data_IF_990546931400
#
_entry.id   IF_990546931400
#
_cell.length_a   1.000
_cell.length_b   1.000
_cell.length_c   1.000
_cell.angle_alpha   90.00
_cell.angle_beta   90.00
_cell.angle_gamma   90.00
#
_symmetry.space_group_name_H-M   'P 1'
#
loop_
_entity.id
_entity.type
_entity.pdbx_description
1 polymer ?
#
# COMPACT_ATOMS: atom_id res chain seq x y z
N UNK A 1 -8.32 13.27 -1.73
CA UNK A 1 -7.53 14.71 -1.36
C UNK A 1 -7.33 14.70 0.09
N UNK A 2 -6.01 15.20 0.67
CA UNK A 2 -5.55 15.80 1.84
C UNK A 2 -5.70 17.13 1.80
N UNK A 3 -6.11 17.51 3.51
CA UNK A 3 -5.95 19.20 3.42
C UNK A 3 -5.30 19.61 4.61
N UNK A 4 -4.59 20.21 4.79
CA UNK A 4 -4.18 20.66 6.10
C UNK A 4 -5.21 21.07 6.99
N UNK A 5 -5.56 20.72 8.31
CA UNK A 5 -6.36 21.47 9.34
C UNK A 5 -5.31 23.04 9.79
N UNK A 6 -6.03 23.30 10.80
CA UNK A 6 -5.32 24.83 11.34
C UNK A 6 -3.99 24.69 11.85
N UNK A 7 -3.36 23.53 12.46
CA UNK A 7 -2.38 23.00 13.15
C UNK A 7 -1.22 22.82 11.69
N UNK A 8 -2.06 22.35 10.49
CA UNK A 8 -0.59 22.14 9.63
C UNK A 8 -0.88 20.51 8.78
N UNK A 9 -1.33 19.96 10.03
CA UNK A 9 -1.76 17.82 9.98
C UNK A 9 -2.85 17.74 8.64
N UNK A 10 -2.00 17.07 7.22
CA UNK A 10 -2.83 16.63 6.66
C UNK A 10 -4.28 15.94 7.17
N UNK A 11 -5.79 15.98 6.64
CA UNK A 11 -6.68 15.16 7.01
C UNK A 11 -7.25 15.10 5.85
N UNK A 12 -7.84 13.53 6.05
CA UNK A 12 -8.20 13.36 4.59
C UNK A 12 -9.80 13.32 4.23
N UNK A 13 -9.85 14.54 2.91
CA UNK A 13 -10.97 15.26 3.42
C UNK A 13 -12.38 14.13 2.48
N UNK A 14 -11.45 13.90 1.64
CA UNK A 14 -12.43 12.74 0.39
C UNK A 14 -11.34 12.35 -0.56
N UNK A 15 -12.24 11.49 -1.28
CA UNK A 15 -11.73 10.56 -2.58
C UNK A 15 -12.73 9.49 -3.26
N UNK A 16 -12.25 8.92 -3.88
CA UNK A 16 -12.58 7.98 -4.81
C UNK A 16 -11.87 6.68 -4.62
N UNK A 17 -12.76 5.73 -3.93
CA UNK A 17 -11.89 4.23 -3.49
C UNK A 17 -12.20 2.84 -3.87
N UNK A 18 -12.68 3.15 -5.47
CA UNK A 18 -13.33 1.87 -5.85
C UNK A 18 -12.57 0.10 -5.63
N UNK A 19 -11.00 0.57 -5.83
CA UNK A 19 -10.43 -1.05 -5.72
C UNK A 19 -8.96 -0.39 -4.26
N UNK A 20 -9.67 -0.57 -3.22
CA UNK A 20 -8.85 -0.49 -2.06
C UNK A 20 -8.05 -2.14 -1.90
N UNK A 21 -6.90 -1.51 -1.16
CA UNK A 21 -6.21 -2.52 -1.12
C UNK A 21 -6.38 -3.44 0.65
N UNK A 22 -7.18 -3.88 1.30
CA UNK A 22 -7.39 -4.50 2.00
C UNK A 22 -7.65 -3.63 3.83
N UNK A 23 -7.83 -2.21 2.91
CA UNK A 23 -8.11 -0.92 3.52
C UNK A 23 -10.07 -0.01 3.06
N UNK A 24 -10.57 0.27 4.56
CA UNK A 24 -12.09 0.57 4.15
C UNK A 24 -11.99 2.61 3.69
N UNK A 25 -12.00 2.84 3.27
CA UNK A 25 -11.96 4.37 2.97
C UNK A 25 -12.68 5.18 4.03
N UNK A 26 -14.29 5.10 4.36
CA UNK A 26 -15.48 5.10 4.91
C UNK A 26 -14.58 5.58 6.73
N UNK A 27 -13.56 4.41 6.99
CA UNK A 27 -13.15 4.35 8.43
C UNK A 27 -12.42 5.15 8.24
N UNK A 28 -11.79 5.88 7.29
CA UNK A 28 -10.36 7.22 7.09
C UNK A 28 -10.60 8.25 7.34
N UNK A 29 -12.09 8.26 6.26
CA UNK A 29 -12.26 10.20 5.92
C UNK A 29 -12.36 10.59 7.23
N UNK A 30 -12.14 12.24 7.08
CA UNK A 30 -12.28 12.68 7.66
C UNK A 30 -11.55 13.09 9.43
N UNK A 31 -10.15 11.63 9.14
CA UNK A 31 -8.84 11.36 9.92
C UNK A 31 -7.79 11.94 9.41
N UNK A 32 -6.86 12.38 10.41
CA UNK A 32 -5.65 12.84 10.37
C UNK A 32 -4.76 12.02 9.85
N UNK A 33 -3.81 12.27 8.68
CA UNK A 33 -3.13 11.37 8.25
C UNK A 33 -1.74 10.06 9.22
N UNK A 34 -0.85 10.89 10.39
CA UNK A 34 -0.62 10.03 11.20
C UNK A 34 -2.03 9.17 11.85
N UNK A 35 -3.16 9.20 11.99
CA UNK A 35 -3.68 8.30 12.95
C UNK A 35 -3.97 7.11 11.54
N UNK A 36 -4.35 7.78 10.53
CA UNK A 36 -4.10 6.93 9.02
C UNK A 36 -3.17 5.61 8.69
N UNK A 37 -1.86 5.99 9.37
CA UNK A 37 -0.38 5.27 9.32
C UNK A 37 -0.19 4.92 10.34
N UNK A 38 -0.60 5.16 11.68
CA UNK A 38 -0.46 4.28 13.01
C UNK A 38 -0.35 2.63 13.06
N UNK A 39 -1.40 2.11 12.52
CA UNK A 39 -0.68 0.82 12.25
C UNK A 39 0.15 0.20 11.90
N UNK A 40 0.69 1.34 10.57
CA UNK A 40 1.81 0.63 9.88
C UNK A 40 3.21 0.44 10.33
N UNK A 41 3.70 -0.27 10.58
CA UNK A 41 5.16 -0.34 11.60
C UNK A 41 6.02 0.05 11.94
N UNK A 42 6.91 0.46 12.35
CA UNK A 42 7.86 1.65 12.23
C UNK A 42 7.76 2.95 11.48
N UNK A 43 6.48 3.13 11.00
CA UNK A 43 6.20 4.22 9.88
C UNK A 43 6.73 5.70 11.17
N UNK A 44 5.69 5.43 12.22
CA UNK A 44 5.63 6.30 13.14
C UNK A 44 6.67 7.07 13.53
N UNK A 45 8.03 5.83 13.98
CA UNK A 45 8.59 6.15 15.06
C UNK A 45 10.03 7.04 14.30
N UNK A 46 10.22 7.05 13.17
CA UNK A 46 10.82 7.55 11.90
C UNK A 46 10.48 8.90 10.96
N UNK A 47 9.19 8.59 10.61
CA UNK A 47 8.60 9.28 9.57
C UNK A 47 7.18 10.46 10.20
N UNK A 48 6.78 10.47 10.84
CA UNK A 48 5.54 11.37 11.38
C UNK A 48 5.93 12.83 10.65
N UNK A 49 7.20 13.68 11.08
CA UNK A 49 7.28 15.10 11.51
C UNK A 49 7.65 15.50 10.25
N UNK A 50 8.36 14.18 9.42
CA UNK A 50 9.35 14.55 8.28
C UNK A 50 7.99 14.39 6.77
N UNK A 51 7.39 13.16 7.08
CA UNK A 51 6.27 13.07 6.10
C UNK A 51 5.01 14.45 6.02
N UNK A 52 4.98 14.83 7.31
CA UNK A 52 3.75 16.13 7.42
C UNK A 52 4.61 17.33 6.87
N UNK A 53 5.63 17.41 7.45
CA UNK A 53 6.83 18.68 6.61
C UNK A 53 7.33 18.61 5.19
N UNK A 54 7.12 17.40 4.80
CA UNK A 54 7.39 16.99 3.12
C UNK A 54 5.92 17.29 2.68
N UNK A 55 4.85 17.16 3.09
CA UNK A 55 3.48 17.14 2.44
C UNK A 55 3.06 18.70 2.25
N UNK A 56 3.24 19.59 3.37
CA UNK A 56 3.72 20.63 3.46
C UNK A 56 3.73 21.84 2.63
N UNK A 57 5.20 20.94 2.23
CA UNK A 57 6.01 21.80 1.47
C UNK A 57 5.95 21.34 0.32
N UNK A 58 5.51 20.50 -0.32
CA UNK A 58 4.83 20.23 -1.79
C UNK A 58 5.07 21.59 -3.11
N UNK A 59 6.10 21.52 -4.13
CA UNK A 59 5.77 22.36 -4.49
C UNK A 59 4.64 22.03 -5.92
N UNK A 60 4.00 22.92 -6.24
CA UNK A 60 2.98 23.38 -7.54
C UNK A 60 4.14 22.71 -8.67
N UNK A 61 2.98 21.85 -9.28
CA UNK A 61 4.09 21.37 -10.80
C UNK A 61 4.58 20.04 -10.91
N UNK A 62 4.98 19.44 -9.56
CA UNK A 62 5.80 18.39 -9.49
C UNK A 62 4.31 17.08 -8.82
N UNK A 63 5.01 15.99 -8.99
CA UNK A 63 4.94 15.26 -8.52
C UNK A 63 5.90 13.73 -7.92
N UNK A 64 5.00 13.69 -6.61
CA UNK A 64 5.96 12.41 -6.29
C UNK A 64 5.95 11.14 -6.40
N UNK A 65 6.83 10.23 -6.88
CA UNK A 65 6.03 8.69 -7.01
C UNK A 65 6.68 8.20 -6.10
N UNK A 66 6.03 7.28 -5.46
CA UNK A 66 6.21 6.12 -5.03
C UNK A 66 5.49 4.88 -5.29
N UNK A 67 6.09 3.37 -4.75
CA UNK A 67 5.56 2.25 -5.03
C UNK A 67 5.08 1.55 -3.93
N UNK A 68 3.92 0.91 -3.85
CA UNK A 68 3.52 -0.07 -2.61
C UNK A 68 3.35 -1.24 -3.69
N UNK A 69 3.40 -2.52 -3.05
CA UNK A 69 3.03 -4.06 -3.46
C UNK A 69 2.72 -4.63 -2.45
N UNK A 70 1.78 -5.69 -2.81
CA UNK A 70 1.10 -7.07 -1.88
C UNK A 70 0.79 -8.02 -2.33
N UNK A 71 0.00 -9.42 -1.81
CA UNK A 71 -0.18 -10.12 -2.41
C UNK A 71 -1.47 -10.25 -1.94
N UNK A 72 -2.56 -11.07 -3.12
CA UNK A 72 -4.18 -11.48 -2.45
C UNK A 72 -4.42 -12.64 -2.62
N UNK A 73 -5.21 -13.57 -2.08
CA UNK A 73 -5.69 -14.72 -2.92
C UNK A 73 -6.58 -15.14 -3.84
N UNK A 74 -6.84 -13.59 -4.02
CA UNK A 74 -8.11 -13.59 -4.97
C UNK A 74 -8.05 -12.77 -6.28
N UNK A 75 -8.06 -12.82 -7.08
CA UNK A 75 -7.90 -11.98 -8.59
C UNK A 75 -9.01 -10.39 -8.46
N UNK A 76 -9.59 -10.25 -7.63
CA UNK A 76 -10.26 -9.70 -7.49
C UNK A 76 -10.05 -8.15 -7.00
N UNK A 77 -9.70 -6.94 -7.99
CA UNK A 77 -9.99 -5.74 -7.71
C UNK A 77 -9.87 -5.09 -6.31
N UNK A 78 -11.09 -5.15 -5.91
CA UNK A 78 -12.19 -4.76 -5.09
C UNK A 78 -11.62 -5.63 -3.52
N UNK A 79 -10.69 -5.27 -3.03
CA UNK A 79 -10.23 -6.14 -1.48
C UNK A 79 -10.76 -5.16 -0.65
N UNK A 80 -12.12 -5.12 -0.38
CA UNK A 80 -12.47 -3.85 0.55
C UNK A 80 -13.26 -4.77 1.68
N UNK A 81 -12.58 -4.97 3.16
CA UNK A 81 -12.73 -5.62 3.78
C UNK A 81 -14.44 -6.12 4.20
N UNK A 82 -15.38 -5.61 4.03
CA UNK A 82 -16.79 -5.88 3.82
C UNK A 82 -16.86 -7.10 3.13
N UNK A 83 -16.09 -6.89 1.95
CA UNK A 83 -16.20 -8.18 0.85
C UNK A 83 -16.52 -9.61 1.42
N UNK A 84 -15.55 -10.00 2.46
CA UNK A 84 -15.06 -10.84 3.45
C UNK A 84 -14.27 -11.89 1.83
N UNK A 85 -13.26 -11.75 1.77
CA UNK A 85 -12.81 -12.56 0.19
C UNK A 85 -11.51 -13.04 1.21
N UNK A 86 -11.27 -14.19 0.53
CA UNK A 86 -10.31 -15.21 1.46
C UNK A 86 -8.92 -14.52 1.67
N UNK A 87 -8.11 -14.43 2.78
CA UNK A 87 -6.99 -14.15 3.03
C UNK A 87 -5.83 -15.15 2.64
N UNK A 88 -4.19 -15.06 2.68
CA UNK A 88 -3.70 -15.62 1.59
C UNK A 88 -3.25 -16.68 3.36
N UNK A 89 -2.74 -17.84 3.09
CA UNK A 89 -2.95 -18.36 4.40
C UNK A 89 -2.00 -19.35 3.88
N UNK A 90 -0.92 -20.68 4.94
CA UNK A 90 -0.09 -21.04 4.95
C UNK A 90 -0.23 -22.32 3.69
N UNK A 91 -1.28 -22.60 3.42
CA UNK A 91 -1.70 -23.21 2.44
C UNK A 91 -1.95 -22.91 1.09
N UNK A 92 -2.32 -22.08 0.77
CA UNK A 92 -2.85 -21.00 0.18
C UNK A 92 -1.87 -21.59 -0.98
N UNK A 93 -2.20 -21.83 -2.93
CA UNK A 93 -1.47 -22.89 -3.34
C UNK A 93 -0.37 -21.32 -4.60
N UNK A 94 0.34 -20.81 -4.54
CA UNK A 94 1.07 -20.08 -5.25
C UNK A 94 0.75 -19.48 -6.74
N UNK A 95 0.20 -20.55 -7.25
CA UNK A 95 -0.20 -20.75 -8.63
C UNK A 95 -1.85 -19.47 -8.82
N UNK A 96 -2.22 -19.64 -7.95
CA UNK A 96 -3.65 -18.60 -7.68
C UNK A 96 -3.71 -17.07 -7.02
N UNK A 97 -2.49 -17.08 -6.30
CA UNK A 97 -1.78 -15.54 -5.56
C UNK A 97 -1.48 -14.53 -6.98
N UNK A 98 -2.43 -13.15 -6.74
CA UNK A 98 -2.16 -11.85 -7.35
C UNK A 98 -1.42 -11.63 -6.90
N UNK A 99 -0.34 -11.13 -7.34
CA UNK A 99 0.86 -9.58 -7.13
C UNK A 99 -0.03 -8.55 -7.31
N UNK A 100 0.29 -7.59 -6.57
CA UNK A 100 -0.46 -6.50 -6.65
C UNK A 100 0.67 -5.60 -6.75
N UNK A 101 0.95 -4.12 -7.45
CA UNK A 101 1.37 -2.72 -7.14
C UNK A 101 0.14 -1.63 -7.54
N UNK A 102 0.80 -0.94 -6.65
CA UNK A 102 0.21 0.24 -6.45
C UNK A 102 0.91 1.27 -6.65
N UNK A 103 1.24 2.16 -7.70
CA UNK A 103 1.91 2.85 -8.48
C UNK A 103 1.16 4.69 -7.92
N UNK A 104 1.77 5.46 -6.60
CA UNK A 104 0.73 6.29 -6.12
C UNK A 104 1.97 7.35 -6.10
N UNK A 105 0.97 8.63 -6.73
CA UNK A 105 1.35 10.16 -6.70
C UNK A 105 0.72 10.74 -5.72
N UNK A 106 1.62 11.50 -5.14
CA UNK A 106 1.30 13.20 -4.39
C UNK A 106 1.60 14.32 -5.49
N UNK A 107 0.54 14.90 -5.63
CA UNK A 107 0.73 15.98 -6.21
C UNK A 107 -0.10 17.10 -5.88
N UNK A 108 0.56 18.24 -5.21
CA UNK A 108 -0.28 19.54 -4.11
C UNK A 108 -0.68 20.31 -5.79
N UNK A 109 -2.21 20.53 -5.45
CA UNK A 109 -2.80 21.40 -6.33
C UNK A 109 -2.47 22.78 -6.25
N UNK A 110 -3.20 23.37 -7.71
CA UNK A 110 -2.93 24.93 -7.31
C UNK A 110 -4.22 25.60 -6.52
N UNK A 111 -4.10 26.24 -6.04
CA UNK A 111 -5.19 27.12 -5.42
C UNK A 111 -5.90 26.78 -4.05
N UNK A 112 -5.47 25.96 -4.02
CA UNK A 112 -6.59 25.15 -2.67
C UNK A 112 -5.47 24.68 -1.26
N UNK A 113 -4.63 24.67 -1.52
CA UNK A 113 -3.56 24.04 -0.98
C UNK A 113 -3.54 22.40 -0.36
N UNK A 114 -4.56 21.83 -1.29
CA UNK A 114 -4.65 20.54 -0.85
C UNK A 114 -3.56 19.91 -1.87
N UNK A 115 -3.51 18.30 -1.62
CA UNK A 115 -2.46 17.28 -2.13
C UNK A 115 -3.85 16.21 -2.69
N UNK A 116 -3.39 15.65 -3.79
CA UNK A 116 -3.94 14.56 -4.36
C UNK A 116 -2.75 13.44 -4.45
N UNK A 117 -3.46 12.33 -3.60
CA UNK A 117 -3.16 11.16 -3.83
C UNK A 117 -3.94 10.18 -4.58
N UNK A 118 -2.98 9.95 -5.58
CA UNK A 118 -3.55 9.33 -6.88
C UNK A 118 -2.95 7.91 -6.49
N UNK A 119 -3.75 6.60 -6.84
CA UNK A 119 -3.80 5.11 -6.64
C UNK A 119 -3.66 4.26 -8.18
N UNK A 120 -3.03 4.03 -8.90
CA UNK A 120 -2.98 3.30 -9.95
C UNK A 120 -2.59 1.88 -9.08
N UNK A 121 -3.75 1.23 -9.28
CA UNK A 121 -3.37 -0.61 -9.28
C UNK A 121 -3.35 -1.35 -10.21
N UNK A 122 -2.02 -1.85 -10.35
CA UNK A 122 -1.62 -2.82 -11.07
C UNK A 122 -1.64 -4.33 -10.88
N UNK A 123 -2.08 -5.34 -11.44
CA UNK A 123 -2.24 -6.59 -10.86
C UNK A 123 -1.72 -7.75 -12.22
N UNK A 124 -1.19 -8.57 -11.32
CA UNK A 124 -0.40 -9.52 -12.05
C UNK A 124 -0.21 -11.19 -11.70
N UNK A 125 -0.68 -12.22 -12.39
CA UNK A 125 -0.75 -13.46 -11.89
C UNK A 125 1.33 -13.75 -11.43
N UNK A 126 0.87 -14.30 -10.24
CA UNK A 126 2.08 -14.25 -9.15
C UNK A 126 3.23 -15.73 -10.34
N UNK A 127 2.95 -16.40 -10.49
CA UNK A 127 2.89 -17.67 -11.64
C UNK A 127 3.49 -16.43 -12.71
N UNK A 128 3.06 -16.04 -13.33
CA UNK A 128 3.72 -15.56 -14.59
C UNK A 128 5.18 -14.26 -13.68
N UNK A 129 5.07 -13.60 -12.67
CA UNK A 129 6.06 -13.20 -12.12
C UNK A 129 7.23 -13.63 -11.92
N UNK A 130 6.79 -15.21 -11.71
CA UNK A 130 7.97 -16.24 -11.12
C UNK A 130 8.48 -16.30 -12.44
N UNK A 131 7.77 -16.34 -13.72
CA UNK A 131 9.01 -16.54 -14.86
C UNK A 131 9.72 -15.25 -15.29
N UNK A 132 9.85 -14.07 -14.88
CA UNK A 132 10.38 -12.54 -14.73
C UNK A 132 11.52 -13.11 -13.86
N UNK A 133 12.93 -13.17 -14.42
CA UNK A 133 13.76 -13.50 -13.45
C UNK A 133 13.99 -12.57 -12.39
N UNK A 134 14.07 -11.14 -12.73
CA UNK A 134 14.41 -10.37 -12.54
C UNK A 134 13.52 -9.22 -11.49
N UNK A 135 12.13 -10.07 -11.35
CA UNK A 135 10.83 -9.41 -10.66
C UNK A 135 11.11 -10.72 -9.75
N UNK A 136 11.11 -12.22 -10.13
CA UNK A 136 10.98 -13.40 -8.94
C UNK A 136 12.39 -12.51 -8.27
N UNK A 137 13.36 -12.63 -8.22
CA UNK A 137 14.70 -12.35 -8.11
C UNK A 137 14.80 -11.26 -6.84
N UNK A 138 13.99 -10.00 -7.20
CA UNK A 138 13.44 -8.51 -6.30
C UNK A 138 12.03 -9.42 -5.46
N UNK A 139 10.90 -9.99 -5.90
CA UNK A 139 10.28 -10.74 -4.91
C UNK A 139 10.97 -11.66 -3.82
N UNK A 140 11.86 -12.44 -4.24
CA UNK A 140 12.08 -13.40 -3.35
C UNK A 140 13.12 -12.61 -2.24
N UNK A 141 13.85 -11.59 -2.64
CA UNK A 141 14.90 -11.17 -1.85
C UNK A 141 14.16 -10.82 -0.84
N UNK A 142 12.96 -9.11 -1.08
CA UNK A 142 11.59 -9.00 0.13
C UNK A 142 11.47 -9.84 0.83
N UNK A 143 10.73 -11.22 0.47
CA UNK A 143 10.12 -11.92 1.45
C UNK A 143 11.51 -12.21 2.18
N UNK A 144 12.68 -12.60 2.17
CA UNK A 144 13.41 -13.23 2.89
C UNK A 144 14.04 -12.06 3.70
N UNK A 145 13.91 -10.75 3.62
CA UNK A 145 14.61 -9.39 4.55
C UNK A 145 13.38 -9.00 4.65
N UNK A 146 12.42 -9.04 4.78
CA UNK A 146 11.05 -8.31 5.50
C UNK A 146 11.28 -8.62 6.53
N UNK A 147 11.20 -7.48 7.66
CA UNK A 147 10.76 -7.51 9.13
C UNK A 147 9.40 -8.61 9.72
N UNK A 148 9.28 -9.30 10.20
CA UNK A 148 8.14 -9.78 10.82
C UNK A 148 7.11 -9.00 10.78
N UNK A 149 6.89 -7.95 11.30
CA UNK A 149 5.84 -6.77 11.64
C UNK A 149 5.38 -6.47 10.37
N UNK A 150 6.27 -6.14 9.29
CA UNK A 150 6.07 -5.76 7.95
C UNK A 150 5.18 -6.93 6.93
N UNK A 151 5.57 -8.17 7.41
CA UNK A 151 5.08 -9.19 6.62
C UNK A 151 3.62 -9.60 7.61
N UNK A 152 3.19 -9.56 8.72
CA UNK A 152 2.23 -9.56 9.72
C UNK A 152 1.42 -8.22 9.03
N UNK A 153 1.91 -7.16 8.98
CA UNK A 153 1.09 -5.79 8.24
C UNK A 153 0.74 -6.24 6.91
N UNK A 154 1.25 -6.72 6.46
CA UNK A 154 0.95 -7.01 4.45
C UNK A 154 0.28 -8.78 4.69
N UNK A 155 -0.64 -9.34 5.76
CA UNK A 155 -0.76 -10.39 6.24
C UNK A 155 -0.24 -11.39 5.09
N UNK A 156 1.29 -11.64 5.16
CA UNK A 156 1.62 -12.50 4.39
C UNK A 156 2.95 -13.63 5.44
N UNK A 157 2.75 -13.22 6.45
CA UNK A 157 3.67 -14.16 7.80
C UNK A 157 3.18 -15.77 7.65
N UNK A 158 2.41 -15.74 7.32
CA UNK A 158 1.63 -17.46 7.26
C UNK A 158 1.72 -18.39 6.27
N UNK A 159 2.19 -17.05 5.12
CA UNK A 159 2.52 -18.14 3.71
C UNK A 159 3.92 -18.07 2.98
N UNK A 160 4.62 -16.66 4.00
CA UNK A 160 5.98 -16.49 2.81
C UNK A 160 6.59 -17.51 3.34
N UNK A 161 6.51 -18.33 4.17
CA UNK A 161 8.19 -19.70 4.22
C UNK A 161 7.68 -19.87 2.54
N UNK A 162 6.60 -20.86 2.53
CA UNK A 162 5.95 -22.12 1.58
C UNK A 162 6.52 -20.90 -0.10
N UNK A 163 6.28 -19.20 0.02
CA UNK A 163 6.74 -18.39 -1.27
C UNK A 163 8.07 -18.26 -1.46
N UNK A 164 8.74 -18.53 -0.65
CA UNK A 164 10.79 -18.39 -0.37
C UNK A 164 10.77 -20.16 -1.46
N UNK A 165 9.86 -20.85 -0.73
CA UNK A 165 10.48 -22.04 -1.11
C UNK A 165 10.24 -22.26 -2.85
N UNK A 166 8.89 -21.65 -3.14
CA UNK A 166 8.61 -21.48 -4.54
C UNK A 166 9.04 -20.84 -5.04
N UNK A 167 9.48 -19.60 -5.33
CA UNK A 167 10.13 -18.75 -5.49
C UNK A 167 11.58 -18.81 -5.86
N UNK A 168 12.29 -19.67 -5.42
CA UNK A 168 13.87 -20.21 -5.10
C UNK A 168 14.10 -20.94 -6.89
#
# INVERSE_FOLDING_TARGET
>A
LLKADESGMPILMGGCVCFPSSWAFEKKIGRSLDWIHAVVPTLNETLGDKATSFLEKMPIGQAWLRTNWGLTATNDLNQHPSRNLPGLKAETDPETITFRIERQALIALPNTSGILFGIRLETFPLKDLKINPSARSGLLEALKTMAPEIASYKNLTAICPKLVRWLS
#
